data_IF_324624754433
#
_entry.id   IF_324624754433
#
_cell.length_a   1.000
_cell.length_b   1.000
_cell.length_c   1.000
_cell.angle_alpha   90.00
_cell.angle_beta   90.00
_cell.angle_gamma   90.00
#
_symmetry.space_group_name_H-M   'P 1'
#
loop_
_entity.id
_entity.type
_entity.pdbx_description
1 polymer ?
#
# COMPACT_ATOMS: atom_id res chain seq x y z
N UNK A 1 37.50 -39.30 -23.64
CA UNK A 1 37.13 -37.93 -22.75
C UNK A 1 35.33 -37.49 -22.52
N UNK A 2 35.46 -37.74 -21.38
CA UNK A 2 33.64 -37.70 -21.24
C UNK A 2 33.76 -35.87 -20.67
N UNK A 3 33.14 -35.06 -21.62
CA UNK A 3 32.72 -34.19 -21.78
C UNK A 3 31.69 -33.27 -21.09
N UNK A 4 31.54 -33.36 -20.02
CA UNK A 4 30.25 -33.61 -19.28
C UNK A 4 29.75 -31.97 -19.46
N UNK A 5 28.66 -32.06 -20.01
CA UNK A 5 27.69 -30.34 -20.00
C UNK A 5 26.85 -30.51 -18.79
N UNK A 6 27.38 -29.45 -18.42
CA UNK A 6 26.73 -29.06 -16.69
C UNK A 6 25.55 -28.10 -17.72
N UNK A 7 24.44 -28.21 -17.60
CA UNK A 7 23.14 -27.37 -17.60
C UNK A 7 23.42 -26.59 -16.26
N UNK A 8 23.75 -25.42 -16.32
CA UNK A 8 23.39 -24.41 -14.95
C UNK A 8 22.29 -24.04 -15.33
N UNK A 9 20.99 -24.52 -14.35
CA UNK A 9 19.31 -23.54 -14.42
C UNK A 9 19.99 -22.47 -13.65
N UNK A 10 20.15 -21.40 -14.38
CA UNK A 10 19.78 -20.00 -13.05
C UNK A 10 18.52 -20.04 -13.21
N UNK A 11 17.74 -20.55 -11.74
CA UNK A 11 16.87 -20.00 -11.31
C UNK A 11 17.32 -19.07 -10.65
N UNK A 12 16.54 -17.88 -11.51
CA UNK A 12 16.31 -16.26 -10.98
C UNK A 12 15.31 -16.48 -9.85
N UNK A 13 15.55 -16.65 -8.85
CA UNK A 13 14.65 -16.06 -7.38
C UNK A 13 14.01 -15.03 -7.97
N UNK A 14 13.39 -14.22 -8.75
CA UNK A 14 13.18 -13.35 -8.03
C UNK A 14 12.60 -12.85 -6.84
N UNK A 15 13.50 -12.15 -5.95
CA UNK A 15 12.79 -11.44 -4.93
C UNK A 15 11.68 -10.59 -4.79
N UNK A 16 10.91 -11.35 -5.14
CA UNK A 16 9.60 -10.68 -4.65
C UNK A 16 9.45 -9.49 -3.44
N UNK A 17 9.44 -8.36 -3.50
CA UNK A 17 10.21 -7.93 -2.41
C UNK A 17 8.46 -7.74 -1.56
N UNK A 18 8.44 -8.04 -0.61
CA UNK A 18 7.35 -7.82 -0.14
C UNK A 18 6.72 -6.49 0.27
N UNK A 19 7.73 -5.43 0.35
CA UNK A 19 7.72 -4.43 0.25
C UNK A 19 8.50 -3.30 -0.23
N UNK A 20 8.28 -2.85 -0.92
CA UNK A 20 8.66 -1.66 -2.25
C UNK A 20 8.41 0.02 -1.83
N UNK A 21 9.13 1.07 -2.27
CA UNK A 21 8.73 2.14 -2.00
C UNK A 21 8.54 3.06 -3.47
N UNK A 22 7.57 3.73 -3.60
CA UNK A 22 7.46 4.78 -4.87
C UNK A 22 6.41 6.00 -4.78
N UNK A 23 6.82 6.88 -5.09
CA UNK A 23 5.77 8.12 -5.41
C UNK A 23 4.48 7.66 -6.28
N UNK A 24 3.75 8.31 -6.07
CA UNK A 24 2.36 7.93 -6.58
C UNK A 24 2.56 8.72 -8.42
N UNK A 25 1.77 8.45 -8.95
CA UNK A 25 2.44 8.43 -10.54
C UNK A 25 1.03 8.29 -11.66
N UNK A 26 0.73 8.76 -12.53
CA UNK A 26 -0.21 8.21 -13.42
C UNK A 26 -0.67 6.88 -13.54
N UNK A 27 0.58 6.26 -13.99
CA UNK A 27 0.66 4.11 -14.34
C UNK A 27 0.36 3.91 -13.26
N UNK A 28 0.67 3.91 -11.99
CA UNK A 28 0.29 3.01 -10.63
C UNK A 28 -1.57 3.31 -10.81
N UNK A 29 -2.05 5.21 -11.08
CA UNK A 29 -3.47 5.10 -10.76
C UNK A 29 -4.13 4.39 -11.94
N UNK A 30 -3.99 4.58 -13.22
CA UNK A 30 -4.32 3.98 -14.29
C UNK A 30 -3.94 2.17 -14.29
N UNK A 31 -3.50 1.62 -13.59
CA UNK A 31 -3.09 -0.16 -13.34
C UNK A 31 -4.16 -0.78 -12.52
N UNK A 32 -5.17 0.73 -11.88
CA UNK A 32 -6.22 0.61 -11.01
C UNK A 32 -5.84 -0.47 -9.85
N UNK A 33 -4.48 -0.54 -9.57
CA UNK A 33 -4.31 -1.06 -8.13
C UNK A 33 -5.21 -0.55 -6.63
N UNK A 34 -5.60 -1.39 -5.95
CA UNK A 34 -6.21 -0.96 -4.51
C UNK A 34 -5.02 0.14 -4.32
N UNK A 35 -5.78 0.96 -3.57
CA UNK A 35 -4.46 1.70 -3.04
C UNK A 35 -5.73 1.85 -1.09
N UNK A 36 -4.70 1.52 -0.37
CA UNK A 36 -5.75 1.61 1.16
C UNK A 36 -4.94 2.94 1.55
N UNK A 37 -5.95 3.72 2.06
CA UNK A 37 -5.65 5.06 2.51
C UNK A 37 -5.90 4.48 4.26
N UNK A 38 -4.75 4.87 4.65
CA UNK A 38 -4.43 4.25 6.40
C UNK A 38 -3.86 5.58 7.26
N UNK A 39 -5.06 7.16 7.09
CA UNK A 39 -4.92 8.17 7.84
C UNK A 39 -6.70 7.99 8.56
N UNK A 40 -6.68 9.28 9.06
CA UNK A 40 -7.82 9.05 10.13
C UNK A 40 -9.25 9.56 9.17
N UNK A 41 -10.47 9.28 9.79
CA UNK A 41 -11.54 9.60 9.21
C UNK A 41 -11.35 11.53 8.99
N UNK A 42 -11.07 12.17 9.98
CA UNK A 42 -10.81 13.74 10.11
C UNK A 42 -9.98 13.62 9.22
N UNK A 43 -8.79 13.19 8.42
CA UNK A 43 -8.04 13.80 7.56
C UNK A 43 -9.02 12.99 6.35
N UNK A 44 -9.29 12.09 5.90
CA UNK A 44 -10.27 11.84 4.89
C UNK A 44 -11.24 13.07 4.79
N UNK A 45 -12.05 13.57 5.49
CA UNK A 45 -12.94 14.76 5.54
C UNK A 45 -12.32 15.83 5.37
N UNK A 46 -11.25 16.26 5.57
CA UNK A 46 -10.57 17.10 4.77
C UNK A 46 -9.82 17.71 3.43
N UNK A 47 -9.24 16.75 3.39
CA UNK A 47 -8.39 16.09 1.61
C UNK A 47 -9.14 15.73 0.60
N UNK A 48 -10.47 14.40 1.47
CA UNK A 48 -10.82 13.58 0.56
C UNK A 48 -9.63 12.71 0.76
N UNK A 49 -10.33 11.55 -0.50
CA UNK A 49 -9.06 10.14 -1.02
C UNK A 49 -8.67 10.17 -2.16
N UNK A 50 -7.45 9.81 -2.75
CA UNK A 50 -7.15 9.44 -4.07
C UNK A 50 -8.29 8.21 -4.53
N UNK A 51 -9.32 9.16 -5.55
CA UNK A 51 -9.89 8.29 -6.63
C UNK A 51 -10.04 6.69 -6.70
N UNK A 52 -10.99 6.16 -5.67
CA UNK A 52 -10.93 3.91 -5.85
C UNK A 52 -9.97 3.66 -4.94
N UNK A 53 -9.54 5.01 -3.55
CA UNK A 53 -8.69 4.56 -2.67
C UNK A 53 -9.77 3.92 -1.42
N UNK A 54 -9.64 2.67 -0.71
CA UNK A 54 -10.14 2.12 0.39
C UNK A 54 -9.67 2.78 1.70
N UNK A 55 -10.51 3.41 2.36
CA UNK A 55 -10.67 4.03 3.53
C UNK A 55 -10.15 2.94 4.79
N UNK A 56 -9.28 2.51 5.55
CA UNK A 56 -8.93 1.60 5.97
C UNK A 56 -7.95 2.23 7.34
N UNK A 57 -8.25 2.88 8.19
CA UNK A 57 -7.84 3.33 9.17
C UNK A 57 -6.37 2.44 9.97
N UNK A 58 -5.74 2.95 10.17
CA UNK A 58 -4.52 1.88 10.95
C UNK A 58 -4.36 2.57 12.36
N UNK A 59 -3.51 3.85 12.47
CA UNK A 59 -3.91 4.31 13.76
C UNK A 59 -4.99 5.32 14.07
N UNK A 60 -5.44 5.39 15.23
CA UNK A 60 -6.36 6.21 15.71
C UNK A 60 -5.75 7.99 16.07
N UNK A 61 -6.10 8.71 16.61
CA UNK A 61 -6.06 10.33 16.47
C UNK A 61 -4.80 10.32 17.90
N UNK A 62 -4.95 9.56 18.75
CA UNK A 62 -4.32 9.33 19.89
C UNK A 62 -3.26 8.32 19.26
N UNK A 63 -3.10 7.91 18.31
CA UNK A 63 -1.82 6.98 18.02
C UNK A 63 -2.29 5.75 18.62
N UNK A 64 -3.54 5.33 19.27
CA UNK A 64 -3.90 3.66 19.18
C UNK A 64 -3.76 2.99 17.78
N UNK A 65 -3.68 1.60 17.73
CA UNK A 65 -4.14 0.54 16.50
C UNK A 65 -4.21 -1.00 17.17
N UNK A 66 -5.23 -0.95 16.58
CA UNK A 66 -5.33 -2.79 16.70
C UNK A 66 -5.48 -3.51 15.56
N UNK A 67 -4.42 -3.95 15.33
CA UNK A 67 -3.30 -4.92 14.22
C UNK A 67 -4.81 -6.22 13.50
N UNK A 68 -5.20 -6.29 14.93
CA UNK A 68 -6.37 -7.83 14.17
C UNK A 68 -7.70 -7.61 13.49
N UNK A 69 -8.44 -6.23 14.30
CA UNK A 69 -9.03 -5.17 13.29
C UNK A 69 -8.99 -4.72 12.01
N UNK A 70 -7.96 -4.49 11.79
CA UNK A 70 -7.04 -3.85 10.63
C UNK A 70 -6.99 -5.03 9.70
N UNK A 71 -5.90 -5.72 10.01
CA UNK A 71 -5.82 -6.94 9.45
C UNK A 71 -7.49 -7.51 8.54
N UNK A 72 -8.43 -7.90 9.39
CA UNK A 72 -9.96 -8.17 9.44
C UNK A 72 -10.37 -7.57 8.30
N UNK A 73 -10.12 -5.87 8.13
CA UNK A 73 -11.00 -4.79 7.19
C UNK A 73 -10.14 -4.72 5.91
N UNK A 74 -8.70 -5.20 5.88
CA UNK A 74 -7.73 -5.24 4.94
C UNK A 74 -7.63 -6.43 3.63
N UNK A 75 -8.24 -8.06 4.79
CA UNK A 75 -8.20 -9.01 4.31
C UNK A 75 -9.68 -9.00 3.69
N UNK A 76 -10.62 -8.55 3.60
CA UNK A 76 -11.77 -8.09 2.50
C UNK A 76 -11.56 -7.40 1.29
N UNK A 77 -10.13 -6.76 1.44
CA UNK A 77 -10.35 -5.96 0.18
C UNK A 77 -9.06 -6.19 -0.54
N UNK A 78 -8.39 -6.95 0.37
CA UNK A 78 -6.57 -7.27 -0.46
C UNK A 78 -6.50 -9.01 -0.18
N UNK A 79 -5.84 -9.56 -1.57
CA UNK A 79 -5.48 -11.10 -1.01
C UNK A 79 -4.79 -11.10 -0.44
N UNK A 80 -3.85 -12.07 -0.34
CA UNK A 80 -2.52 -12.58 -0.16
C UNK A 80 -1.87 -12.52 -1.11
N UNK A 81 -0.83 -12.48 -0.76
CA UNK A 81 -0.18 -12.10 -2.32
C UNK A 81 -0.18 -11.20 -3.54
N UNK A 82 -1.69 -10.52 -3.20
CA UNK A 82 -2.16 -9.45 -4.07
C UNK A 82 -1.25 -8.16 -3.90
N UNK A 83 -0.39 -7.96 -4.62
CA UNK A 83 0.31 -6.55 -4.87
C UNK A 83 -0.76 -5.10 -4.86
N UNK A 84 -0.84 -4.18 -3.23
CA UNK A 84 -1.57 -3.29 -3.70
C UNK A 84 -0.67 -1.95 -2.86
N UNK A 85 -1.29 -0.59 -2.89
CA UNK A 85 -0.57 0.39 -2.48
C UNK A 85 -1.14 1.06 -0.81
N UNK A 86 -0.81 1.29 -0.31
CA UNK A 86 -0.46 1.92 1.46
C UNK A 86 -0.46 3.87 1.37
N UNK A 87 -1.33 4.21 1.57
CA UNK A 87 -1.23 6.13 1.75
C UNK A 87 -1.42 6.44 3.08
N UNK A 88 -0.45 7.65 3.44
CA UNK A 88 -1.11 8.21 4.47
C UNK A 88 -0.67 9.83 4.37
N UNK A 89 -0.29 10.85 4.89
CA UNK A 89 -0.65 11.86 5.06
C UNK A 89 0.73 12.39 4.34
N UNK A 90 1.97 12.08 4.48
CA UNK A 90 3.59 12.02 3.96
C UNK A 90 4.21 10.89 3.92
N UNK A 91 3.61 9.90 3.99
CA UNK A 91 5.04 8.48 3.94
C UNK A 91 5.19 7.67 5.42
N UNK A 92 5.25 8.67 6.45
CA UNK A 92 5.83 8.16 7.63
C UNK A 92 5.04 6.84 8.23
N UNK A 93 3.76 6.97 8.26
CA UNK A 93 2.66 5.49 8.68
C UNK A 93 2.84 4.63 7.74
N UNK A 94 3.00 4.84 6.57
CA UNK A 94 3.07 3.67 5.12
C UNK A 94 4.25 3.24 5.44
N UNK A 95 5.26 4.24 5.73
CA UNK A 95 6.71 3.68 6.15
C UNK A 95 6.50 2.09 7.38
N UNK A 96 6.15 2.67 8.09
CA UNK A 96 6.08 1.71 9.58
C UNK A 96 4.99 0.53 8.75
N UNK A 97 4.04 1.24 8.59
CA UNK A 97 2.62 0.35 8.54
C UNK A 97 2.88 -0.91 7.07
N UNK A 98 3.70 -0.40 6.25
CA UNK A 98 4.09 -1.18 5.23
C UNK A 98 5.18 -2.80 5.53
N UNK A 99 6.00 -1.85 6.04
CA UNK A 99 7.38 -3.11 6.51
C UNK A 99 6.83 -3.86 7.43
N UNK A 100 5.71 -3.46 8.07
CA UNK A 100 4.87 -5.06 9.23
C UNK A 100 4.55 -5.78 8.28
N UNK A 101 3.71 -5.12 7.30
CA UNK A 101 2.56 -5.98 6.52
C UNK A 101 3.86 -7.14 5.45
N UNK A 102 4.80 -6.08 4.68
CA UNK A 102 5.29 -6.93 4.07
C UNK A 102 6.06 -8.07 4.88
N UNK A 103 6.84 -7.85 5.39
CA UNK A 103 7.88 -8.66 6.12
C UNK A 103 7.48 -9.36 7.14
N UNK A 104 6.14 -9.09 7.82
CA UNK A 104 5.82 -10.08 9.62
C UNK A 104 4.37 -10.84 8.51
N UNK A 105 3.75 -10.00 7.70
CA UNK A 105 2.86 -10.62 7.46
C UNK A 105 1.90 -10.99 6.10
N UNK A 106 3.75 -10.96 5.01
CA UNK A 106 3.50 -11.55 3.55
C UNK A 106 2.78 -11.26 2.89
N UNK A 107 2.44 -9.54 2.93
CA UNK A 107 1.75 -8.92 1.53
C UNK A 107 2.35 -8.31 0.98
N UNK A 108 1.76 -8.19 -0.32
CA UNK A 108 2.77 -7.66 -1.35
C UNK A 108 2.91 -5.70 -1.23
N UNK A 109 3.47 -4.71 -0.62
CA UNK A 109 3.22 -3.80 -0.56
C UNK A 109 4.24 -2.58 -0.94
N UNK A 110 3.50 -1.72 -1.74
CA UNK A 110 4.16 -0.10 -2.18
C UNK A 110 3.75 0.78 -1.01
N UNK A 111 4.49 1.21 -0.62
CA UNK A 111 4.58 2.90 0.16
C UNK A 111 4.75 3.69 -1.24
N UNK A 112 3.28 4.43 -0.73
CA UNK A 112 3.24 5.67 -1.77
C UNK A 112 3.77 6.96 -1.43
N UNK A 113 5.50 7.10 -1.16
CA UNK A 113 5.81 8.20 -0.72
C UNK A 113 5.57 9.68 -1.01
N UNK A 114 5.62 10.38 0.09
CA UNK A 114 4.94 11.33 0.05
C UNK A 114 3.86 11.67 0.36
N UNK A 115 2.84 10.55 0.28
CA UNK A 115 1.70 10.47 1.08
C UNK A 115 0.18 10.95 0.17
N UNK A 116 -0.81 11.76 0.53
CA UNK A 116 -1.77 12.39 -0.18
C UNK A 116 -1.11 13.80 -0.72
N UNK A 117 -0.27 14.34 0.46
CA UNK A 117 0.06 15.96 0.18
C UNK A 117 1.38 15.68 -1.26
N UNK A 118 1.45 14.47 -1.78
CA UNK A 118 2.67 14.64 -2.89
C UNK A 118 1.72 14.36 -3.60
N UNK A 119 0.48 13.51 -3.67
CA UNK A 119 -0.62 13.28 -4.62
C UNK A 119 -1.38 13.97 -4.92
N UNK A 120 -1.68 15.15 -3.93
CA UNK A 120 -2.29 16.68 -4.22
C UNK A 120 -1.62 17.64 -5.36
N UNK A 121 0.02 17.76 -4.85
CA UNK A 121 0.61 18.38 -5.31
C UNK A 121 0.90 17.91 -6.93
N UNK A 122 0.76 16.62 -7.24
CA UNK A 122 0.64 16.24 -8.44
C UNK A 122 -0.48 16.49 -8.84
N UNK A 123 -1.76 17.18 -8.32
CA UNK A 123 -3.02 16.97 -9.18
C UNK A 123 -3.49 15.60 -9.46
N UNK A 124 -3.27 14.35 -8.24
CA UNK A 124 -3.97 13.04 -9.06
C UNK A 124 -5.35 13.38 -8.67
N UNK A 125 -6.27 12.40 -9.01
CA UNK A 125 -7.68 12.51 -9.04
C UNK A 125 -8.03 12.32 -7.63
N UNK A 126 -8.86 13.21 -6.85
CA UNK A 126 -9.57 12.79 -5.80
C UNK A 126 -10.88 12.62 -5.59
N UNK A 127 -11.46 12.29 -4.73
CA UNK A 127 -12.96 12.30 -4.31
C UNK A 127 -13.29 12.51 -2.47
N UNK A 128 -14.37 13.24 -2.98
CA UNK A 128 -14.88 13.79 -1.18
C UNK A 128 -15.10 12.59 -0.88
N UNK A 129 -14.48 12.71 0.90
CA UNK A 129 -14.94 10.87 1.82
C UNK A 129 -16.65 11.09 1.99
N UNK A 130 -16.84 10.17 1.47
CA UNK A 130 -18.53 9.67 2.08
C UNK A 130 -18.60 8.80 3.20
N UNK A 131 -18.43 8.87 4.60
CA UNK A 131 -18.81 7.55 5.25
C UNK A 131 -19.88 7.08 4.60
N UNK A 132 -19.65 5.53 5.07
CA UNK A 132 -20.75 4.82 4.72
C UNK A 132 -21.91 4.86 6.22
N UNK A 133 -23.24 4.87 5.86
CA UNK A 133 -24.34 5.16 6.97
C UNK A 133 -24.28 4.13 7.86
#
# INVERSE_FOLDING_TARGET
MRILFIAILLLATTLMADYSAQPIDKKLIDSKIKIIDIRTPSEWKTTGLVKGSYPIMFFDEQGNYNVEAFLGKLNKVVKKGEKFALICNSGNRTQIVGNFLGKQQGYNVIDLQGGIQYAIGKKMPLEPYKPKP
#
